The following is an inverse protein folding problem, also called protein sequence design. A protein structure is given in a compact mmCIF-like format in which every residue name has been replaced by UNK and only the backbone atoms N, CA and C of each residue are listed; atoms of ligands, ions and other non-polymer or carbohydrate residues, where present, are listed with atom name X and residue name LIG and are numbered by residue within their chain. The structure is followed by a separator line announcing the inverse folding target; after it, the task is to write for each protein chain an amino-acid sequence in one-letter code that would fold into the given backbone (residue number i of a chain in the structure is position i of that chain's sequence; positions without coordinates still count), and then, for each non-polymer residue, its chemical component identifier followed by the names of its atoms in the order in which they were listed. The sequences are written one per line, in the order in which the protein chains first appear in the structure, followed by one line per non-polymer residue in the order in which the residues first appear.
data_IF_652805388969
#
_entry.id   IF_652805388969
#
_cell.length_a   1.000
_cell.length_b   1.000
_cell.length_c   1.000
_cell.angle_alpha   90.00
_cell.angle_beta   90.00
_cell.angle_gamma   90.00
#
_symmetry.space_group_name_H-M   'P 1'
#
loop_
_entity.id
_entity.type
_entity.pdbx_description
1 polymer ?
#
# COMPACT_ATOMS: atom_id res chain seq x y z
N UNK A 1 16.12 30.92 26.13
CA UNK A 1 15.64 29.03 25.71
C UNK A 1 14.51 29.39 24.80
N UNK A 2 15.04 28.66 23.52
CA UNK A 2 14.32 29.35 22.25
C UNK A 2 13.94 27.93 22.11
N UNK A 3 12.64 27.16 22.02
CA UNK A 3 11.78 25.60 21.98
C UNK A 3 11.83 25.43 20.17
N UNK A 4 12.29 24.58 19.93
CA UNK A 4 12.74 23.86 18.71
C UNK A 4 11.83 23.28 18.80
N UNK A 5 10.57 23.52 17.71
CA UNK A 5 9.31 22.47 17.49
C UNK A 5 10.07 21.86 15.95
N UNK A 6 10.45 20.73 16.51
CA UNK A 6 10.87 19.77 15.48
C UNK A 6 9.93 19.34 14.91
N UNK A 7 9.85 19.92 13.65
CA UNK A 7 9.20 19.82 12.28
C UNK A 7 9.18 18.25 11.88
N UNK A 8 8.04 17.52 12.03
CA UNK A 8 7.68 15.98 11.95
C UNK A 8 7.94 15.95 10.35
N UNK A 9 9.05 15.88 9.58
CA UNK A 9 9.05 15.65 7.93
C UNK A 9 8.22 14.87 7.53
N UNK A 10 7.91 15.31 6.78
CA UNK A 10 6.19 13.79 6.79
C UNK A 10 7.53 12.11 5.23
N UNK A 11 7.57 11.58 5.79
CA UNK A 11 8.17 10.81 4.84
C UNK A 11 7.61 10.45 3.49
N UNK A 12 8.21 10.74 2.44
CA UNK A 12 7.32 10.48 1.38
C UNK A 12 7.11 9.52 0.55
N UNK A 13 5.90 9.42 0.09
CA UNK A 13 4.54 7.93 -0.29
C UNK A 13 5.55 7.66 -1.16
N UNK A 14 6.25 6.11 -1.16
CA UNK A 14 7.01 5.67 -2.87
C UNK A 14 6.41 4.90 -3.41
N UNK A 15 5.42 4.65 -3.06
CA UNK A 15 4.31 3.65 -3.58
C UNK A 15 2.40 3.33 -2.96
N UNK A 16 1.67 2.90 -3.46
CA UNK A 16 0.53 3.18 -2.99
C UNK A 16 -0.44 2.10 -3.83
N UNK A 17 -1.06 1.84 -3.16
CA UNK A 17 -2.42 0.56 -3.39
C UNK A 17 -3.49 1.35 -2.48
N UNK A 18 -4.68 1.29 -3.34
CA UNK A 18 -5.92 1.84 -3.31
C UNK A 18 -7.09 1.14 -3.16
N UNK A 19 -8.14 1.55 -3.00
CA UNK A 19 -9.64 0.84 -2.96
C UNK A 19 -10.01 1.02 -4.77
N UNK A 20 -9.74 1.93 -5.46
CA UNK A 20 -10.41 1.99 -6.70
C UNK A 20 -9.49 0.51 -7.50
N UNK A 21 -7.92 0.51 -6.82
CA UNK A 21 -7.57 -0.52 -7.38
C UNK A 21 -8.34 -2.10 -7.17
N UNK A 22 -8.43 -2.19 -5.75
CA UNK A 22 -8.71 -3.40 -4.93
C UNK A 22 -10.25 -3.81 -5.84
N UNK A 23 -10.96 -2.47 -6.23
CA UNK A 23 -12.35 -2.35 -6.77
C UNK A 23 -12.22 -2.75 -8.45
N UNK A 24 -11.60 -2.69 -8.89
CA UNK A 24 -11.10 -2.75 -10.23
C UNK A 24 -10.76 -4.18 -10.18
N UNK A 25 -9.86 -4.91 -9.40
CA UNK A 25 -9.19 -6.47 -9.31
C UNK A 25 -10.70 -6.83 -9.39
N UNK A 26 -11.62 -6.93 -8.50
CA UNK A 26 -12.77 -7.44 -7.93
C UNK A 26 -13.77 -7.86 -8.60
N UNK A 27 -14.17 -6.67 -9.71
CA UNK A 27 -15.32 -6.31 -11.16
C UNK A 27 -14.63 -7.26 -11.63
N UNK A 28 -13.36 -7.46 -12.19
CA UNK A 28 -12.79 -8.71 -13.32
C UNK A 28 -12.76 -9.84 -12.67
N UNK A 29 -12.54 -9.84 -11.30
CA UNK A 29 -12.11 -11.82 -10.82
C UNK A 29 -13.52 -12.31 -10.84
N UNK A 30 -14.23 -11.75 -9.85
CA UNK A 30 -15.38 -12.06 -9.15
C UNK A 30 -16.81 -11.33 -10.25
N UNK A 31 -16.65 -10.08 -10.55
CA UNK A 31 -17.69 -9.66 -11.23
C UNK A 31 -18.79 -8.91 -10.70
N UNK A 32 -18.37 -8.20 -9.54
CA UNK A 32 -19.30 -7.27 -8.60
C UNK A 32 -18.10 -6.46 -7.36
N UNK A 33 -18.96 -5.16 -7.51
CA UNK A 33 -18.09 -4.53 -5.94
C UNK A 33 -17.88 -5.14 -5.14
N UNK A 34 -16.68 -4.96 -4.10
CA UNK A 34 -16.77 -5.22 -2.65
C UNK A 34 -17.14 -4.29 -1.80
N UNK A 35 -17.88 -4.91 -0.77
CA UNK A 35 -18.08 -3.74 0.46
C UNK A 35 -17.06 -3.28 0.96
N UNK A 36 -17.32 -2.42 2.17
CA UNK A 36 -16.23 -2.02 3.10
C UNK A 36 -15.36 -3.06 3.80
N UNK A 37 -16.58 -3.84 4.32
CA UNK A 37 -15.67 -5.09 5.58
C UNK A 37 -15.05 -5.83 4.77
N UNK A 38 -15.49 -5.98 3.22
CA UNK A 38 -14.87 -7.01 2.56
C UNK A 38 -13.41 -6.62 1.89
N UNK A 39 -13.18 -5.30 1.57
CA UNK A 39 -12.23 -4.40 1.21
C UNK A 39 -10.99 -4.46 2.76
N UNK A 40 -11.37 -4.46 3.81
CA UNK A 40 -10.74 -4.15 4.63
C UNK A 40 -10.39 -5.36 5.24
N UNK A 41 -10.64 -6.84 5.03
CA UNK A 41 -10.05 -8.23 4.82
C UNK A 41 -9.29 -8.59 4.06
N UNK A 42 -9.73 -7.82 2.90
CA UNK A 42 -8.77 -7.95 1.97
C UNK A 42 -7.42 -7.33 1.79
N UNK A 43 -7.26 -6.03 2.15
CA UNK A 43 -6.39 -5.04 2.58
C UNK A 43 -5.67 -6.09 3.88
N UNK A 44 -5.95 -6.82 5.00
CA UNK A 44 -5.44 -7.13 5.44
C UNK A 44 -4.60 -8.40 5.07
N UNK A 45 -4.95 -9.14 4.24
CA UNK A 45 -4.85 -10.31 3.54
C UNK A 45 -3.53 -9.92 2.14
N UNK A 46 -3.52 -8.65 1.94
CA UNK A 46 -2.58 -8.20 0.78
C UNK A 46 -1.18 -8.01 1.71
N UNK A 47 -1.08 -7.56 2.95
CA UNK A 47 0.18 -7.72 3.71
C UNK A 47 0.83 -8.68 3.69
N UNK A 48 0.00 -9.68 4.08
CA UNK A 48 0.71 -11.29 3.80
C UNK A 48 0.77 -11.57 2.25
N UNK A 49 0.36 -11.15 1.59
CA UNK A 49 1.04 -11.40 -0.10
C UNK A 49 2.01 -10.86 -0.63
N UNK A 50 2.00 -9.39 -0.25
CA UNK A 50 2.93 -8.63 -0.66
C UNK A 50 4.41 -8.45 -0.35
N UNK A 51 5.05 -9.07 -0.50
CA UNK A 51 6.34 -9.14 0.01
C UNK A 51 7.35 -7.77 -0.23
N UNK A 52 7.25 -7.09 0.24
CA UNK A 52 7.65 -5.34 -0.08
C UNK A 52 8.72 -5.33 -0.19
N UNK A 53 9.30 -6.04 1.17
CA UNK A 53 10.89 -6.24 1.40
C UNK A 53 11.43 -6.61 0.13
N UNK A 54 10.88 -7.92 -0.48
CA UNK A 54 11.89 -8.15 -1.24
C UNK A 54 11.82 -7.33 -2.70
N UNK A 55 10.23 -7.23 -2.86
CA UNK A 55 10.07 -5.90 -4.00
C UNK A 55 11.20 -4.64 -3.99
N UNK A 56 11.34 -4.56 -2.73
CA UNK A 56 12.51 -3.55 -2.67
C UNK A 56 13.52 -3.63 -2.91
N UNK A 57 14.20 -4.84 -2.58
CA UNK A 57 15.58 -5.57 -2.48
C UNK A 57 15.73 -5.74 -3.66
N UNK A 58 15.20 -5.96 -4.86
CA UNK A 58 15.17 -6.17 -6.27
C UNK A 58 15.13 -5.29 -7.12
N UNK A 59 14.25 -3.70 -6.70
CA UNK A 59 14.28 -3.13 -7.37
C UNK A 59 15.47 -1.85 -7.08
N UNK A 60 16.11 -2.02 -5.62
CA UNK A 60 17.53 -1.65 -5.33
C UNK A 60 18.65 -2.42 -6.38
N UNK A 61 18.44 -3.63 -6.26
CA UNK A 61 19.62 -4.45 -7.03
C UNK A 61 19.37 -4.13 -9.02
N UNK A 62 18.33 -4.21 -9.16
CA UNK A 62 18.07 -3.49 -10.47
C UNK A 62 18.05 -2.25 -11.47
N UNK A 63 18.37 -1.02 -10.27
CA UNK A 63 18.74 0.21 -10.73
C UNK A 63 19.88 1.06 -9.94
N UNK A 64 20.45 -0.03 -9.00
CA UNK A 64 21.91 0.85 -8.40
C UNK A 64 22.83 -0.38 -9.03
#
# INVERSE_FOLDING_TARGET
MKDYIKQKSRSPLVYWLNEEDVQNIAREVINRELTPDEIEKIAESLTEYIDWSDAIALAIDQNI
#
